data_IF_766531170854
#
_entry.id   IF_766531170854
#
_cell.length_a   1.000
_cell.length_b   1.000
_cell.length_c   1.000
_cell.angle_alpha   90.00
_cell.angle_beta   90.00
_cell.angle_gamma   90.00
#
_symmetry.space_group_name_H-M   'P 1'
#
loop_
_entity.id
_entity.type
_entity.pdbx_description
1 polymer ?
#
# COMPACT_ATOMS: atom_id res chain seq x y z
N UNK A 1 -1.02 10.69 -4.68
CA UNK A 1 -0.96 9.30 -3.84
C UNK A 1 -1.91 9.17 -2.60
N UNK A 2 -2.91 9.64 -2.85
CA UNK A 2 -3.67 10.30 -1.84
C UNK A 2 -4.90 9.90 -1.35
N UNK A 3 -5.72 8.91 -2.45
CA UNK A 3 -6.86 8.49 -2.33
C UNK A 3 -7.61 7.21 -1.91
N UNK A 4 -6.42 6.15 -2.13
CA UNK A 4 -6.70 4.93 -1.66
C UNK A 4 -6.54 4.29 0.10
N UNK A 5 -5.32 5.27 0.30
CA UNK A 5 -4.65 5.34 1.64
C UNK A 5 -5.67 5.40 2.90
N UNK A 6 -6.21 6.25 2.78
CA UNK A 6 -7.55 6.87 3.51
C UNK A 6 -8.65 5.99 3.64
N UNK A 7 -9.19 5.84 2.51
CA UNK A 7 -10.52 4.31 2.05
C UNK A 7 -10.21 3.65 3.49
N UNK A 8 -8.97 3.05 3.16
CA UNK A 8 -8.58 1.74 3.46
C UNK A 8 -8.20 1.81 5.20
N UNK A 9 -8.39 3.30 5.95
CA UNK A 9 -7.74 3.10 6.97
C UNK A 9 -9.02 2.97 8.27
N UNK A 10 -10.17 3.22 7.45
CA UNK A 10 -11.66 3.42 8.59
C UNK A 10 -12.62 1.98 8.61
N UNK A 11 -12.17 1.00 7.24
CA UNK A 11 -12.95 0.21 7.04
C UNK A 11 -14.41 0.58 6.57
N UNK A 12 -14.49 1.87 6.34
CA UNK A 12 -15.73 2.43 5.88
C UNK A 12 -16.92 1.66 5.09
N UNK A 13 -15.96 0.79 4.06
CA UNK A 13 -16.89 0.27 2.48
C UNK A 13 -16.89 -1.54 3.25
N UNK A 14 -16.47 -1.77 4.56
CA UNK A 14 -17.58 -2.72 5.03
C UNK A 14 -16.34 -4.14 4.95
N UNK A 15 -17.01 -5.27 4.47
CA UNK A 15 -16.17 -6.61 4.01
C UNK A 15 -15.78 -6.70 2.31
N UNK A 16 -14.11 -7.16 2.42
CA UNK A 16 -14.09 -7.10 0.87
C UNK A 16 -14.39 -8.86 0.23
N UNK A 17 -14.49 -9.09 -0.57
CA UNK A 17 -14.73 -9.77 -1.72
C UNK A 17 -14.53 -11.75 -0.99
N UNK A 18 -13.36 -11.35 0.04
CA UNK A 18 -12.98 -12.51 0.91
C UNK A 18 -13.61 -12.64 2.49
N UNK A 19 -14.39 -11.43 2.61
CA UNK A 19 -15.24 -11.13 4.11
C UNK A 19 -14.51 -11.05 4.83
N UNK A 20 -13.19 -10.43 4.83
CA UNK A 20 -12.35 -9.65 5.56
C UNK A 20 -12.72 -8.24 5.62
N UNK A 21 -12.67 -7.63 6.74
CA UNK A 21 -13.02 -5.97 6.98
C UNK A 21 -11.54 -5.61 6.34
N UNK A 22 -11.80 -4.67 5.14
CA UNK A 22 -10.66 -4.14 4.81
C UNK A 22 -10.39 -2.97 5.15
N UNK A 23 -9.25 -3.00 6.54
CA UNK A 23 -8.52 -2.40 7.59
C UNK A 23 -6.64 -2.62 7.46
N UNK A 24 -6.17 -1.16 7.54
CA UNK A 24 -4.81 -1.64 7.77
C UNK A 24 -4.64 -1.88 9.39
N UNK A 25 -5.38 -1.49 10.31
CA UNK A 25 -5.18 -2.13 11.66
C UNK A 25 -4.96 -3.69 11.90
N UNK A 26 -3.79 -3.76 12.69
CA UNK A 26 -3.01 -5.22 13.16
C UNK A 26 -2.22 -6.08 11.99
N UNK A 27 -2.00 -5.00 10.33
CA UNK A 27 -1.24 -5.62 9.48
C UNK A 27 0.23 -5.55 10.02
N UNK A 28 0.72 -6.24 9.77
CA UNK A 28 2.47 -6.26 9.95
C UNK A 28 3.12 -5.23 8.72
N UNK A 29 4.34 -4.34 9.17
CA UNK A 29 4.97 -4.65 8.01
C UNK A 29 6.07 -5.79 7.92
N UNK A 30 5.30 -6.47 6.63
CA UNK A 30 5.86 -7.87 6.70
C UNK A 30 7.70 -8.07 5.97
N UNK A 31 7.83 -6.54 5.55
CA UNK A 31 9.17 -6.48 4.36
C UNK A 31 9.93 -5.59 5.26
N UNK A 32 10.98 -5.39 5.51
CA UNK A 32 12.02 -4.17 6.00
C UNK A 32 13.17 -4.44 5.51
N UNK A 33 13.78 -3.15 4.82
CA UNK A 33 14.92 -2.98 4.22
C UNK A 33 15.91 -2.33 4.49
N UNK A 34 16.36 -2.32 5.39
CA UNK A 34 17.54 -1.39 6.10
C UNK A 34 18.47 -0.22 4.98
N UNK A 35 17.95 0.75 5.29
CA UNK A 35 18.90 2.24 4.25
C UNK A 35 17.79 2.13 2.86
N UNK A 36 16.59 1.70 2.89
CA UNK A 36 15.56 1.79 1.36
C UNK A 36 14.40 1.75 2.14
N UNK A 37 13.95 0.99 2.70
CA UNK A 37 12.23 0.87 2.61
C UNK A 37 11.48 0.40 3.85
N UNK A 38 10.30 0.10 4.32
CA UNK A 38 9.32 -0.18 5.32
C UNK A 38 8.30 -0.50 4.33
N UNK A 39 7.90 -1.86 4.63
CA UNK A 39 6.74 -1.95 3.32
C UNK A 39 5.66 -2.94 4.24
N UNK A 40 4.51 -2.52 4.07
CA UNK A 40 3.37 -3.27 5.30
C UNK A 40 1.92 -2.72 3.94
N UNK A 41 1.08 -2.98 4.36
CA UNK A 41 -0.68 -2.92 3.85
C UNK A 41 -0.88 -4.20 3.11
N UNK A 42 -0.76 -5.26 3.46
CA UNK A 42 -1.23 -7.03 3.18
C UNK A 42 -1.85 -6.95 4.02
N UNK A 43 -3.38 -7.08 3.67
CA UNK A 43 -4.46 -7.06 4.62
C UNK A 43 -5.26 -8.33 4.21
N UNK A 44 -4.61 -9.12 3.68
CA UNK A 44 -5.16 -10.76 3.39
C UNK A 44 -4.26 -11.89 4.43
N UNK A 45 -2.76 -11.74 4.30
CA UNK A 45 -2.18 -12.85 4.87
C UNK A 45 -0.78 -12.03 5.41
N UNK A 46 -0.61 -10.79 5.55
CA UNK A 46 0.59 -10.33 6.27
C UNK A 46 1.68 -10.59 6.07
N UNK A 47 2.27 -11.53 4.65
CA UNK A 47 3.11 -12.05 4.01
C UNK A 47 3.75 -11.41 2.96
N UNK A 48 2.81 -10.12 2.35
CA UNK A 48 3.27 -9.77 1.39
C UNK A 48 2.79 -10.44 0.33
N UNK A 49 2.42 -11.32 0.21
CA UNK A 49 1.65 -12.18 -0.95
C UNK A 49 -0.20 -11.76 -1.42
N UNK A 50 -0.22 -10.91 -0.49
CA UNK A 50 -1.32 -10.65 -0.33
C UNK A 50 -1.72 -9.37 -0.55
N UNK A 51 -2.83 -8.73 -1.56
CA UNK A 51 -3.69 -7.43 -1.59
C UNK A 51 -4.70 -7.89 -1.78
N UNK A 52 -5.77 -7.61 -1.31
CA UNK A 52 -7.36 -6.65 -1.69
C UNK A 52 -7.62 -5.77 -1.38
N UNK A 53 -8.47 -5.20 -2.48
CA UNK A 53 -9.20 -3.46 -3.29
C UNK A 53 -10.90 -4.04 -2.85
N UNK A 54 -11.34 -2.77 -2.31
CA UNK A 54 -12.98 -2.47 -2.15
C UNK A 54 -13.24 -3.23 -3.40
N UNK A 55 -12.79 -2.79 -4.83
CA UNK A 55 -13.14 -2.76 -6.12
C UNK A 55 -12.71 -3.88 -6.77
N UNK A 56 -12.21 -4.71 -5.88
CA UNK A 56 -11.44 -5.75 -6.50
C UNK A 56 -10.40 -5.68 -7.59
N UNK A 57 -9.31 -6.52 -7.45
CA UNK A 57 -8.17 -6.68 -8.42
C UNK A 57 -7.12 -5.26 -7.85
N UNK A 58 -6.65 -4.59 -9.09
CA UNK A 58 -5.42 -3.34 -8.64
C UNK A 58 -6.07 -2.29 -9.60
N UNK A 59 -5.24 -0.87 -9.20
CA UNK A 59 -5.82 0.00 -9.63
C UNK A 59 -4.42 1.29 -10.19
N UNK A 60 -5.52 1.79 -11.10
CA UNK A 60 -4.12 2.90 -11.97
C UNK A 60 -3.63 3.65 -11.11
N UNK A 61 -1.99 4.36 -11.59
CA UNK A 61 -1.31 5.02 -11.45
C UNK A 61 -2.24 6.50 -11.28
N UNK A 62 -2.58 7.12 -10.31
CA UNK A 62 -3.04 8.46 -10.16
C UNK A 62 -1.99 9.34 -10.70
N UNK A 63 -0.99 9.70 -9.96
CA UNK A 63 -0.05 10.89 -11.08
C UNK A 63 1.37 10.57 -10.18
N UNK A 64 2.14 10.71 -10.70
CA UNK A 64 3.83 10.61 -10.27
C UNK A 64 4.03 12.13 -9.92
N UNK A 65 3.12 13.03 -9.40
CA UNK A 65 3.56 14.48 -9.51
C UNK A 65 4.49 14.69 -7.87
N UNK A 66 4.87 13.81 -6.65
CA UNK A 66 5.62 13.49 -6.02
C UNK A 66 6.04 12.97 -6.33
N UNK A 67 7.46 13.01 -5.74
CA UNK A 67 9.37 12.64 -6.13
C UNK A 67 9.66 11.74 -4.73
N UNK A 68 10.35 10.98 -4.59
CA UNK A 68 10.74 10.50 -3.69
C UNK A 68 11.92 10.93 -3.25
N UNK A 69 11.70 12.17 -2.62
CA UNK A 69 12.57 13.20 -2.68
C UNK A 69 13.42 13.23 -1.32
N UNK A 70 12.38 12.83 0.30
CA UNK A 70 13.15 12.74 1.10
C UNK A 70 12.48 11.17 1.78
N UNK A 71 13.35 10.82 2.74
CA UNK A 71 12.50 9.88 3.66
C UNK A 71 11.43 10.21 4.23
N UNK A 72 10.50 8.81 4.37
CA UNK A 72 9.43 9.23 4.86
C UNK A 72 7.99 9.35 4.33
N UNK A 73 8.50 9.28 2.99
CA UNK A 73 7.51 9.44 1.50
C UNK A 73 6.96 7.67 1.60
N UNK A 74 5.20 8.10 2.02
CA UNK A 74 4.56 6.71 1.36
C UNK A 74 4.48 6.32 0.02
N UNK A 75 4.59 5.12 -0.72
CA UNK A 75 3.75 5.20 -1.32
C UNK A 75 3.61 3.64 -2.05
N UNK A 76 2.78 3.64 -3.24
CA UNK A 76 2.47 2.14 -3.25
C UNK A 76 3.23 1.17 -4.12
N UNK A 77 2.90 -0.12 -3.96
CA UNK A 77 3.32 -1.22 -4.28
C UNK A 77 2.74 -1.57 -5.55
N UNK A 78 3.49 -1.74 -6.76
CA UNK A 78 2.74 -2.14 -8.04
C UNK A 78 3.91 -3.04 -8.26
N UNK A 79 3.11 -4.02 -9.73
CA UNK A 79 3.92 -5.11 -10.25
C UNK A 79 3.71 -4.74 -11.90
N UNK A 80 3.90 -2.78 -11.97
CA UNK A 80 3.99 -2.15 -13.51
C UNK A 80 2.84 -1.57 -13.43
N UNK A 81 2.88 -0.65 -14.71
CA UNK A 81 2.06 0.49 -14.86
C UNK A 81 0.60 0.23 -14.36
N UNK A 82 -0.55 0.84 -13.61
CA UNK A 82 -1.68 0.54 -13.25
C UNK A 82 -2.20 -0.44 -12.68
N UNK A 83 -1.08 -1.02 -12.05
CA UNK A 83 -0.90 -2.05 -10.98
C UNK A 83 -1.28 -1.90 -9.54
N UNK A 84 -1.31 -0.77 -8.98
CA UNK A 84 -1.46 -0.37 -7.28
C UNK A 84 -2.34 -1.45 -6.92
N UNK A 85 -1.67 -1.73 -5.40
CA UNK A 85 -2.58 -2.51 -4.79
C UNK A 85 -2.99 -1.94 -3.21
N UNK A 86 -3.26 -2.96 -2.35
CA UNK A 86 -3.59 -2.46 -0.94
C UNK A 86 -2.13 -2.04 -0.24
N UNK A 87 -0.94 -2.69 -0.09
CA UNK A 87 0.27 -2.78 -0.08
C UNK A 87 0.84 -1.44 -0.45
N UNK A 88 1.34 -1.22 0.82
CA UNK A 88 2.51 0.87 0.66
C UNK A 88 3.98 0.27 1.02
N UNK A 89 5.09 1.30 0.89
CA UNK A 89 6.16 1.52 1.62
C UNK A 89 6.04 2.83 1.71
N UNK A 90 7.12 3.17 2.89
CA UNK A 90 7.56 4.36 3.21
C UNK A 90 9.06 4.11 3.24
N UNK A 91 9.63 5.27 2.59
CA UNK A 91 10.98 5.37 2.55
C UNK A 91 12.03 5.78 3.55
N UNK A 92 13.16 4.97 3.67
CA UNK A 92 13.75 5.23 4.77
C UNK A 92 14.67 6.83 4.66
N UNK A 93 15.40 6.36 3.24
CA UNK A 93 16.42 7.40 2.99
C UNK A 93 15.55 8.04 1.62
N UNK A 94 16.38 9.04 0.95
CA UNK A 94 15.84 9.45 -0.73
C UNK A 94 16.50 9.06 -1.22
N UNK A 95 15.29 8.15 -2.18
CA UNK A 95 15.22 7.41 -2.79
C UNK A 95 14.75 8.19 -4.07
N UNK A 96 15.92 9.09 -4.63
CA UNK A 96 15.50 10.10 -5.85
C UNK A 96 14.98 8.71 -7.62
N UNK A 97 14.40 8.57 -7.45
CA UNK A 97 13.95 8.69 -9.13
C UNK A 97 13.66 9.59 -10.13
#
# INVERSE_FOLDING_TARGET
MDIDIEEQRLGEKGKGVNGKLLHYKGTPFHRIVSGFMIQGGDIIHGDGKGYELIYGGTFADENFKVKHSHAGTVSMVNTGPDSNCSQFFITTIKASS
#
